data_IF_567245136680
#
_entry.id   IF_567245136680
#
_cell.length_a   1.000
_cell.length_b   1.000
_cell.length_c   1.000
_cell.angle_alpha   90.00
_cell.angle_beta   90.00
_cell.angle_gamma   90.00
#
_symmetry.space_group_name_H-M   'P 1'
#
loop_
_entity.id
_entity.type
_entity.pdbx_description
1 polymer ?
#
# COMPACT_ATOMS: atom_id res chain seq x y z
N UNK A 1 41.45 7.70 40.75
CA UNK A 1 41.28 7.17 39.51
C UNK A 1 39.81 7.58 39.79
N UNK A 2 38.98 7.71 38.77
CA UNK A 2 37.39 7.59 38.52
C UNK A 2 36.96 6.37 37.40
N UNK A 3 36.49 5.42 38.17
CA UNK A 3 35.71 3.96 37.26
C UNK A 3 35.05 4.46 36.84
N UNK A 4 34.93 4.86 35.29
CA UNK A 4 33.28 4.89 34.51
C UNK A 4 32.57 3.64 34.51
N UNK A 5 31.54 3.59 34.12
CA UNK A 5 30.48 2.46 34.61
C UNK A 5 30.38 2.68 33.36
N UNK A 6 30.95 1.76 32.37
CA UNK A 6 30.05 1.92 30.76
C UNK A 6 28.34 1.10 31.44
N UNK A 7 27.48 1.71 30.81
CA UNK A 7 26.05 1.40 30.60
C UNK A 7 26.16 0.64 29.42
N UNK A 8 26.03 -0.91 29.37
CA UNK A 8 25.65 -1.88 28.36
C UNK A 8 24.19 -1.06 27.76
N UNK A 9 23.56 -0.73 26.84
CA UNK A 9 22.53 -0.72 26.34
C UNK A 9 22.04 -1.63 25.59
N UNK A 10 21.43 -2.60 25.90
CA UNK A 10 21.16 -3.98 25.85
C UNK A 10 20.10 -3.55 24.59
N UNK A 11 20.18 -3.74 23.46
CA UNK A 11 18.75 -3.65 22.20
C UNK A 11 18.05 -5.27 22.69
N UNK A 12 16.47 -5.09 23.09
CA UNK A 12 15.85 -6.02 23.03
C UNK A 12 15.71 -6.48 21.89
N UNK A 13 15.92 -7.78 21.83
CA UNK A 13 15.68 -8.60 20.57
C UNK A 13 14.51 -8.87 20.82
N UNK A 14 13.23 -7.95 19.59
CA UNK A 14 11.90 -8.43 19.63
C UNK A 14 11.96 -9.54 18.93
N UNK A 15 11.67 -10.92 19.36
CA UNK A 15 11.26 -11.99 19.20
C UNK A 15 10.09 -12.02 18.43
N UNK A 16 9.30 -11.78 17.28
CA UNK A 16 8.17 -11.64 16.28
C UNK A 16 7.75 -13.09 16.07
N UNK A 17 6.44 -13.62 16.89
CA UNK A 17 6.13 -14.81 16.45
C UNK A 17 4.59 -14.52 15.77
N UNK A 18 4.46 -14.73 15.00
CA UNK A 18 2.87 -13.98 14.43
C UNK A 18 2.48 -15.74 14.97
N UNK A 19 0.98 -15.52 15.85
CA UNK A 19 0.03 -16.50 15.35
C UNK A 19 -1.31 -16.92 15.46
N UNK A 20 -1.50 -17.08 14.38
CA UNK A 20 -3.01 -17.11 14.06
C UNK A 20 -3.33 -18.42 15.23
N UNK A 21 -4.77 -17.11 15.56
CA UNK A 21 -5.22 -18.04 16.15
C UNK A 21 -6.53 -19.29 15.94
N UNK A 22 -6.05 -20.45 15.47
CA UNK A 22 -7.45 -21.35 14.81
C UNK A 22 -7.93 -22.16 16.08
N UNK A 23 -9.49 -21.45 15.98
CA UNK A 23 -10.14 -22.56 16.80
C UNK A 23 -9.64 -23.83 16.26
N UNK A 24 -9.28 -24.53 17.30
CA UNK A 24 -9.00 -25.73 17.42
C UNK A 24 -10.12 -27.01 17.50
N UNK A 25 -10.70 -26.93 16.42
CA UNK A 25 -12.16 -28.27 16.32
C UNK A 25 -11.72 -29.53 16.09
N UNK A 26 -11.84 -29.93 17.15
CA UNK A 26 -11.93 -31.71 16.99
C UNK A 26 -13.06 -32.34 16.03
N UNK A 27 -12.21 -32.77 14.95
CA UNK A 27 -13.01 -33.27 13.99
C UNK A 27 -14.74 -34.00 14.62
N UNK A 28 -15.26 -34.09 14.04
CA UNK A 28 -16.04 -34.99 13.84
C UNK A 28 -17.19 -34.75 11.96
N UNK A 29 -17.12 -35.33 11.21
CA UNK A 29 -17.32 -35.30 9.73
C UNK A 29 -18.81 -34.56 10.09
N UNK A 30 -19.12 -33.38 8.67
CA UNK A 30 -19.54 -32.80 8.01
C UNK A 30 -19.26 -31.87 7.55
N UNK A 31 -19.73 -31.57 5.93
CA UNK A 31 -19.42 -30.44 5.47
C UNK A 31 -19.88 -29.17 5.50
N UNK A 32 -19.48 -28.02 5.50
CA UNK A 32 -19.81 -26.65 5.45
C UNK A 32 -18.70 -26.07 6.93
N UNK A 33 -17.33 -25.69 6.42
CA UNK A 33 -16.49 -24.93 7.20
C UNK A 33 -16.95 -23.69 7.72
N UNK A 34 -16.91 -23.45 8.58
CA UNK A 34 -17.50 -22.04 9.36
C UNK A 34 -16.69 -21.44 9.02
N UNK A 35 -15.85 -19.90 8.58
CA UNK A 35 -15.33 -19.21 7.93
C UNK A 35 -15.24 -18.12 9.06
N UNK A 36 -14.49 -18.51 10.11
CA UNK A 36 -14.56 -17.31 11.20
C UNK A 36 -13.23 -16.54 10.93
N UNK A 37 -13.37 -15.56 11.32
CA UNK A 37 -12.64 -13.94 11.44
C UNK A 37 -11.51 -14.27 11.96
N UNK A 38 -10.48 -14.34 11.84
CA UNK A 38 -8.80 -14.82 12.75
C UNK A 38 -8.22 -13.35 13.29
N UNK A 39 -8.67 -12.51 13.98
CA UNK A 39 -7.61 -12.28 14.68
C UNK A 39 -5.89 -12.65 14.57
N UNK A 40 -4.84 -12.04 14.25
CA UNK A 40 -3.75 -11.89 13.98
C UNK A 40 -3.22 -11.12 15.29
N UNK A 41 -2.02 -12.21 15.87
CA UNK A 41 -1.33 -12.03 17.27
C UNK A 41 -0.04 -11.93 16.83
N UNK A 42 0.42 -10.67 17.31
CA UNK A 42 2.06 -10.70 17.41
C UNK A 42 2.95 -10.67 18.82
N UNK A 43 3.64 -11.43 18.59
CA UNK A 43 4.20 -12.11 20.57
C UNK A 43 5.45 -10.94 20.41
N UNK A 44 5.50 -10.33 21.67
CA UNK A 44 6.52 -9.28 21.64
C UNK A 44 7.09 -9.45 22.72
N UNK A 45 8.64 -9.37 23.13
CA UNK A 45 9.51 -9.31 24.57
C UNK A 45 9.38 -7.77 24.89
N UNK A 46 8.95 -7.04 25.63
CA UNK A 46 8.86 -5.57 25.97
C UNK A 46 9.41 -5.72 27.31
N UNK A 47 10.57 -4.11 27.46
CA UNK A 47 11.04 -3.91 28.49
C UNK A 47 9.77 -3.05 29.25
N UNK A 48 9.70 -3.20 30.71
CA UNK A 48 8.65 -2.69 31.67
C UNK A 48 7.46 -2.47 31.48
N UNK A 49 7.02 -2.20 29.60
CA UNK A 49 5.72 -1.48 29.26
C UNK A 49 4.45 -2.64 28.82
N UNK A 50 3.56 -2.34 28.59
CA UNK A 50 2.47 -2.97 27.67
C UNK A 50 2.83 -3.06 26.29
N UNK A 51 3.43 -2.11 25.46
CA UNK A 51 3.73 -2.19 24.35
C UNK A 51 4.58 -1.19 23.76
N UNK A 52 5.74 -0.97 22.88
CA UNK A 52 6.75 0.01 22.69
C UNK A 52 5.41 1.10 21.85
N UNK A 53 5.55 2.22 22.29
CA UNK A 53 4.47 3.73 21.66
C UNK A 53 5.11 3.84 20.38
N UNK A 54 6.41 3.78 20.22
CA UNK A 54 6.77 4.02 18.81
C UNK A 54 6.32 3.30 17.64
N UNK A 55 6.15 2.02 17.90
CA UNK A 55 5.35 0.93 17.09
C UNK A 55 4.31 1.16 16.81
N UNK A 56 3.38 1.86 18.29
CA UNK A 56 1.94 1.49 17.69
C UNK A 56 1.72 2.52 17.15
N UNK A 57 2.83 4.09 17.40
CA UNK A 57 2.53 5.49 16.77
C UNK A 57 2.63 4.96 15.13
N UNK A 58 4.16 4.27 14.65
CA UNK A 58 4.29 3.81 13.51
C UNK A 58 2.79 2.93 12.56
N UNK A 59 2.66 2.10 13.51
CA UNK A 59 0.92 1.45 12.78
C UNK A 59 0.06 2.51 12.13
N UNK A 60 -0.14 3.26 13.29
CA UNK A 60 -1.59 4.21 13.79
C UNK A 60 -1.71 5.06 12.29
N UNK A 61 -0.09 5.85 12.31
CA UNK A 61 -0.02 6.84 11.41
C UNK A 61 -0.25 6.87 10.21
N UNK A 62 0.72 5.39 10.08
CA UNK A 62 0.49 4.30 8.43
C UNK A 62 -0.71 4.14 7.70
N UNK A 63 -1.50 3.26 8.90
CA UNK A 63 -2.70 3.27 8.57
C UNK A 63 -4.26 4.22 8.36
N UNK A 64 -3.59 5.46 8.93
CA UNK A 64 -4.83 6.65 9.08
C UNK A 64 -4.61 7.40 7.68
N UNK A 65 -2.97 7.49 7.26
CA UNK A 65 -2.53 7.90 6.36
C UNK A 65 -2.62 7.03 4.99
N UNK A 66 -2.57 6.12 4.97
CA UNK A 66 -3.01 5.09 3.41
C UNK A 66 -4.55 5.15 3.44
N UNK A 67 -5.40 4.96 4.39
CA UNK A 67 -6.79 5.26 4.30
C UNK A 67 -7.31 6.48 3.52
N UNK A 68 -7.18 7.43 4.07
CA UNK A 68 -7.26 8.93 3.68
C UNK A 68 -6.70 9.05 2.06
N UNK A 69 -5.60 8.94 1.62
CA UNK A 69 -4.67 8.63 0.76
C UNK A 69 -5.60 7.96 -0.32
N UNK A 70 -6.19 6.49 -0.19
CA UNK A 70 -6.92 5.43 -0.72
C UNK A 70 -8.83 6.37 -0.87
N UNK A 71 -9.13 6.97 -0.45
CA UNK A 71 -10.17 7.67 -0.14
C UNK A 71 -10.22 9.05 -1.34
N UNK A 72 -8.60 9.21 -1.79
CA UNK A 72 -8.61 10.21 -2.72
C UNK A 72 -8.89 9.29 -4.33
N UNK A 73 -8.09 8.09 -4.27
CA UNK A 73 -8.13 7.41 -5.64
C UNK A 73 -9.90 7.16 -5.97
N UNK A 74 -10.58 6.94 -4.97
CA UNK A 74 -11.89 6.62 -4.90
C UNK A 74 -12.44 7.71 -5.19
N UNK A 75 -12.47 9.35 -5.15
CA UNK A 75 -13.10 10.44 -5.30
C UNK A 75 -12.42 10.81 -6.50
N UNK A 76 -11.21 10.50 -7.36
CA UNK A 76 -10.25 10.64 -8.47
C UNK A 76 -11.31 10.09 -9.24
N UNK A 77 -11.70 8.61 -9.03
CA UNK A 77 -12.14 7.76 -9.78
C UNK A 77 -13.60 8.33 -10.34
N UNK A 78 -14.35 8.16 -9.01
CA UNK A 78 -15.67 8.61 -9.32
C UNK A 78 -15.96 9.76 -10.48
N UNK A 79 -15.35 10.95 -10.29
CA UNK A 79 -15.21 12.07 -10.97
C UNK A 79 -14.92 11.55 -12.27
N UNK A 80 -13.64 10.89 -12.57
CA UNK A 80 -13.73 10.24 -14.12
C UNK A 80 -14.49 9.73 -14.59
N UNK A 81 -15.15 8.58 -13.79
CA UNK A 81 -16.54 7.97 -14.16
C UNK A 81 -17.88 8.74 -14.55
N UNK A 82 -17.43 9.54 -14.17
CA UNK A 82 -18.65 11.22 -14.59
C UNK A 82 -18.47 11.92 -15.60
N UNK A 83 -16.94 12.40 -16.08
CA UNK A 83 -16.37 12.57 -17.21
C UNK A 83 -16.19 11.97 -18.50
N UNK A 84 -15.21 11.19 -17.82
CA UNK A 84 -14.37 10.32 -18.84
C UNK A 84 -15.15 9.61 -19.51
N UNK A 85 -14.74 9.10 -21.12
CA UNK A 85 -15.67 8.14 -21.90
C UNK A 85 -14.63 6.96 -22.52
N UNK A 86 -13.39 7.15 -22.21
CA UNK A 86 -12.47 5.74 -22.72
C UNK A 86 -13.28 4.41 -21.81
N UNK A 87 -13.98 3.74 -22.59
CA UNK A 87 -13.96 2.35 -21.77
C UNK A 87 -13.09 2.07 -20.69
N UNK A 88 -11.59 1.74 -21.84
CA UNK A 88 -10.51 1.14 -21.14
C UNK A 88 -10.43 1.66 -19.72
N UNK A 89 -10.50 2.99 -19.41
CA UNK A 89 -10.20 4.03 -18.01
C UNK A 89 -11.31 4.07 -17.58
N UNK A 90 -13.23 3.90 -18.01
CA UNK A 90 -13.97 3.60 -17.04
C UNK A 90 -13.88 1.96 -16.48
N UNK A 91 -13.33 1.32 -17.45
CA UNK A 91 -13.35 0.38 -16.58
C UNK A 91 -11.99 0.26 -15.16
N UNK A 92 -10.99 0.62 -15.56
CA UNK A 92 -9.63 1.09 -14.36
C UNK A 92 -10.44 1.41 -13.57
N UNK A 93 -11.12 2.63 -13.14
CA UNK A 93 -11.36 3.51 -12.39
C UNK A 93 -12.47 2.76 -11.41
N UNK A 94 -13.48 2.04 -12.50
CA UNK A 94 -13.96 1.11 -11.44
C UNK A 94 -13.31 -0.12 -10.63
N UNK A 95 -12.38 -0.93 -11.12
CA UNK A 95 -11.43 -1.81 -10.67
C UNK A 95 -10.63 -0.94 -9.95
N UNK A 96 -10.37 0.02 -9.59
CA UNK A 96 -9.49 0.99 -8.91
C UNK A 96 -10.58 1.11 -7.35
N UNK A 97 -11.80 1.81 -7.63
CA UNK A 97 -13.16 1.54 -6.93
C UNK A 97 -13.09 0.55 -5.84
N UNK A 98 -13.33 -0.96 -6.37
CA UNK A 98 -13.86 -1.78 -6.02
C UNK A 98 -12.77 -2.02 -5.10
N UNK A 99 -10.95 -2.17 -5.48
CA UNK A 99 -10.05 -3.01 -4.55
C UNK A 99 -9.75 -1.83 -3.28
N UNK A 100 -9.79 -0.57 -3.90
CA UNK A 100 -9.56 0.24 -2.86
C UNK A 100 -10.37 0.80 -1.59
N UNK A 101 -11.88 0.48 -1.77
CA UNK A 101 -13.12 -0.20 -0.94
C UNK A 101 -12.55 -0.81 -0.19
N UNK A 102 -12.19 -1.99 -0.60
CA UNK A 102 -12.03 -3.37 0.08
C UNK A 102 -10.65 -2.91 1.32
N UNK A 103 -9.58 -2.39 0.55
CA UNK A 103 -7.85 -1.99 1.31
C UNK A 103 -8.50 -1.09 2.55
N UNK A 104 -9.27 0.00 2.20
CA UNK A 104 -9.97 0.77 3.28
C UNK A 104 -10.36 0.28 4.38
N UNK A 105 -12.03 -0.74 4.05
CA UNK A 105 -12.18 -1.76 5.25
C UNK A 105 -11.09 -2.28 5.78
N UNK A 106 -9.64 -3.07 5.14
CA UNK A 106 -8.49 -3.96 6.07
C UNK A 106 -8.17 -2.60 6.55
N UNK A 107 -8.15 -1.51 6.41
CA UNK A 107 -6.67 -0.76 7.25
C UNK A 107 -7.76 -0.27 8.20
N UNK A 108 -8.96 -0.04 7.95
CA UNK A 108 -9.92 0.05 9.34
C UNK A 108 -9.99 -0.75 10.38
N UNK A 109 -9.65 -1.78 9.75
CA UNK A 109 -9.86 -2.75 10.72
C UNK A 109 -8.82 -3.34 11.25
N UNK A 110 -7.43 -2.70 10.68
CA UNK A 110 -6.14 -3.22 10.99
C UNK A 110 -6.02 -1.93 12.29
N UNK A 111 -6.39 -1.16 11.83
CA UNK A 111 -6.46 0.11 13.23
C UNK A 111 -7.04 -0.17 14.35
N UNK A 112 -8.37 -0.76 14.13
CA UNK A 112 -9.07 -1.71 15.46
C UNK A 112 -8.09 -2.41 16.35
N UNK A 113 -7.61 -3.41 15.39
CA UNK A 113 -7.00 -4.14 16.08
C UNK A 113 -5.88 -3.85 16.85
N UNK A 114 -5.09 -2.30 16.19
CA UNK A 114 -4.00 -1.95 17.02
C UNK A 114 -4.08 -1.19 17.91
N UNK A 115 -5.42 -1.02 18.03
CA UNK A 115 -5.97 0.29 19.27
C UNK A 115 -6.52 -0.58 19.96
N UNK A 116 -6.52 -1.70 20.26
CA UNK A 116 -6.74 -2.59 21.74
C UNK A 116 -5.61 -2.60 22.39
N UNK A 117 -5.73 -2.96 23.45
CA UNK A 117 -4.60 -3.26 24.30
C UNK A 117 -4.21 -4.47 24.19
N UNK A 118 -2.49 -4.31 24.73
CA UNK A 118 -2.01 -5.87 24.43
C UNK A 118 -2.59 -6.36 25.70
N UNK A 119 -1.91 -7.90 25.89
CA UNK A 119 -2.31 -8.79 26.80
C UNK A 119 -1.21 -9.16 27.01
N UNK A 120 -0.54 -9.14 28.72
CA UNK A 120 0.33 -9.63 29.41
C UNK A 120 0.56 -11.31 29.04
N UNK A 121 1.00 -11.62 28.64
CA UNK A 121 1.31 -13.30 29.26
C UNK A 121 2.07 -13.90 29.69
N UNK A 122 2.98 -13.76 29.95
CA UNK A 122 4.17 -13.66 31.31
C UNK A 122 4.84 -12.46 31.66
N UNK A 123 4.99 -12.35 32.88
CA UNK A 123 5.95 -11.28 33.40
C UNK A 123 7.02 -11.78 34.21
N UNK A 124 8.12 -11.16 34.03
CA UNK A 124 9.90 -11.44 34.33
C UNK A 124 10.11 -10.18 35.12
N UNK A 125 9.35 -9.68 35.74
CA UNK A 125 9.67 -8.16 36.45
C UNK A 125 10.07 -7.21 35.51
N UNK A 126 11.18 -6.73 34.81
CA UNK A 126 11.44 -5.67 34.23
C UNK A 126 11.24 -5.68 32.87
N UNK A 127 11.48 -7.23 32.59
CA UNK A 127 10.71 -7.73 31.24
C UNK A 127 9.46 -8.50 30.91
N UNK A 128 8.33 -8.26 29.66
CA UNK A 128 7.22 -8.74 29.73
C UNK A 128 6.91 -9.87 28.36
N UNK A 129 6.80 -10.41 28.15
CA UNK A 129 6.20 -11.28 26.95
C UNK A 129 4.67 -10.73 26.91
N UNK A 130 4.02 -10.05 25.80
CA UNK A 130 3.36 -9.59 25.49
C UNK A 130 2.45 -10.49 24.29
N UNK A 131 1.44 -10.45 24.16
CA UNK A 131 0.37 -10.77 23.26
C UNK A 131 -0.51 -9.15 22.38
N UNK A 132 -0.27 -9.27 21.60
CA UNK A 132 -1.06 -7.74 20.75
C UNK A 132 -1.80 -8.04 19.71
N UNK A 133 -2.92 -7.70 19.57
CA UNK A 133 -3.40 -7.81 18.10
C UNK A 133 -3.16 -6.91 16.90
N UNK A 134 -2.97 -7.41 16.10
CA UNK A 134 -2.65 -6.57 14.82
C UNK A 134 -2.94 -6.56 13.21
N UNK A 135 -4.07 -7.12 13.74
CA UNK A 135 -4.84 -7.12 11.77
C UNK A 135 -5.79 -8.07 12.43
N UNK A 136 -7.19 -8.89 11.76
CA UNK A 136 -7.93 -9.74 11.48
C UNK A 136 -7.42 -10.24 9.32
N UNK A 137 -7.53 -11.64 9.64
CA UNK A 137 -7.51 -12.86 8.51
C UNK A 137 -8.88 -13.01 7.94
N UNK A 138 -9.43 -13.36 6.69
CA UNK A 138 -10.33 -13.41 6.18
C UNK A 138 -11.23 -12.11 6.04
N UNK A 139 -11.48 -11.02 5.81
CA UNK A 139 -12.05 -10.29 5.63
C UNK A 139 -12.84 -10.18 4.07
N UNK A 140 -11.63 -10.73 3.27
CA UNK A 140 -12.24 -10.89 2.23
C UNK A 140 -13.61 -11.93 1.42
N UNK A 141 -13.45 -13.04 2.77
CA UNK A 141 -14.49 -13.82 3.14
C UNK A 141 -15.96 -13.04 3.56
N UNK A 142 -15.77 -12.13 4.07
CA UNK A 142 -16.71 -11.78 5.35
C UNK A 142 -17.21 -10.43 4.15
N UNK A 143 -16.58 -9.95 3.36
CA UNK A 143 -17.44 -8.51 2.45
C UNK A 143 -17.60 -9.37 1.30
N UNK A 144 -17.54 -10.28 0.85
CA UNK A 144 -17.50 -11.10 -0.03
C UNK A 144 -17.12 -10.32 -1.33
N UNK A 145 -15.83 -10.10 -1.22
CA UNK A 145 -14.89 -9.20 -1.76
C UNK A 145 -13.78 -10.88 -3.10
N UNK A 146 -14.17 -10.21 -4.16
CA UNK A 146 -13.21 -9.98 -5.74
C UNK A 146 -12.85 -9.63 -5.93
N UNK A 147 -11.50 -9.57 -6.14
CA UNK A 147 -10.49 -8.04 -6.38
C UNK A 147 -10.83 -8.06 -8.35
N UNK A 148 -11.25 -7.20 -8.36
CA UNK A 148 -11.46 -6.37 -9.74
C UNK A 148 -10.11 -6.21 -10.51
N UNK A 149 -9.97 -6.99 -11.56
CA UNK A 149 -8.75 -7.25 -12.69
C UNK A 149 -8.59 -6.40 -13.24
N UNK A 150 -7.45 -5.08 -13.08
CA UNK A 150 -7.54 -4.00 -14.09
C UNK A 150 -7.14 -4.47 -15.33
N UNK A 151 -8.05 -3.70 -16.10
CA UNK A 151 -7.68 -3.82 -17.69
C UNK A 151 -6.11 -4.17 -18.03
N UNK A 152 -5.77 -5.03 -19.15
CA UNK A 152 -4.40 -5.21 -19.54
C UNK A 152 -4.23 -3.90 -20.72
N UNK A 153 -2.86 -4.22 -20.88
CA UNK A 153 -2.30 -3.15 -22.44
C UNK A 153 -2.86 -3.84 -23.01
N UNK A 154 -3.39 -4.45 -23.25
CA UNK A 154 -4.04 -5.61 -24.26
C UNK A 154 -5.10 -4.61 -24.62
N UNK A 155 -6.24 -4.84 -23.22
CA UNK A 155 -7.03 -3.79 -23.70
C UNK A 155 -7.43 -2.96 -24.08
N UNK A 156 -6.26 -1.79 -23.78
CA UNK A 156 -5.88 -0.77 -23.95
C UNK A 156 -5.39 -0.79 -25.85
N UNK A 157 -5.13 -1.53 -26.21
CA UNK A 157 -4.74 -1.72 -28.01
C UNK A 157 -5.80 -2.15 -27.94
N UNK A 158 -6.65 -3.00 -28.17
CA UNK A 158 -7.34 -3.60 -29.22
C UNK A 158 -8.91 -3.03 -28.79
N UNK A 159 -9.30 -1.98 -28.22
CA UNK A 159 -10.09 -1.61 -27.73
C UNK A 159 -10.31 0.07 -28.59
N UNK A 160 -11.56 -0.01 -29.29
CA UNK A 160 -11.47 1.03 -30.06
C UNK A 160 -11.66 2.41 -29.11
N UNK A 161 -11.00 3.18 -29.06
CA UNK A 161 -11.78 4.42 -28.51
C UNK A 161 -10.53 6.19 -28.49
N UNK A 162 -10.37 6.89 -28.71
CA UNK A 162 -9.28 7.81 -28.71
C UNK A 162 -9.20 7.65 -27.31
N UNK A 163 -7.28 8.40 -26.58
CA UNK A 163 -7.16 8.83 -25.83
C UNK A 163 -7.56 10.43 -25.51
N UNK A 164 -8.50 11.00 -24.77
CA UNK A 164 -8.42 12.23 -25.12
C UNK A 164 -8.16 13.02 -24.08
N UNK A 165 -7.48 14.83 -24.00
CA UNK A 165 -7.17 15.36 -22.86
C UNK A 165 -7.43 15.27 -21.55
N UNK A 166 -8.76 14.79 -21.25
CA UNK A 166 -9.47 14.48 -19.86
C UNK A 166 -8.50 13.16 -19.58
N UNK A 167 -8.94 12.09 -20.30
CA UNK A 167 -8.08 10.85 -20.28
C UNK A 167 -6.94 10.75 -19.53
N UNK A 168 -5.80 11.92 -20.21
CA UNK A 168 -4.28 11.88 -19.73
C UNK A 168 -4.30 12.69 -18.60
N UNK A 169 -5.16 13.91 -18.58
CA UNK A 169 -4.90 14.50 -17.00
C UNK A 169 -5.48 13.69 -15.88
N UNK A 170 -6.57 12.81 -15.96
CA UNK A 170 -6.39 11.33 -15.25
C UNK A 170 -5.72 10.77 -14.69
N UNK A 171 -5.04 10.55 -15.94
CA UNK A 171 -3.85 9.56 -15.90
C UNK A 171 -2.30 10.06 -15.23
N UNK A 172 -2.22 11.35 -15.63
CA UNK A 172 -1.07 12.13 -14.84
C UNK A 172 -1.46 12.04 -13.68
N UNK A 173 -2.92 12.53 -12.86
CA UNK A 173 -3.34 12.34 -11.98
C UNK A 173 -3.06 11.01 -11.20
N UNK A 174 -3.36 10.37 -11.32
CA UNK A 174 -3.55 9.02 -10.76
C UNK A 174 -2.26 8.29 -10.85
N UNK A 175 -0.61 8.83 -11.88
CA UNK A 175 0.29 8.21 -11.28
C UNK A 175 1.20 8.61 -10.42
N UNK A 176 0.93 10.33 -9.86
CA UNK A 176 1.30 10.72 -8.83
C UNK A 176 0.57 10.38 -7.84
N UNK A 177 -0.88 10.37 -8.05
CA UNK A 177 -1.08 9.90 -6.55
C UNK A 177 -0.94 7.94 -6.26
N UNK A 178 -0.40 7.27 -6.86
CA UNK A 178 -0.22 6.05 -6.82
C UNK A 178 1.09 5.82 -6.58
N UNK A 179 2.21 6.98 -7.12
CA UNK A 179 3.48 7.31 -6.78
C UNK A 179 3.49 7.13 -5.02
N UNK A 180 2.65 8.45 -4.80
CA UNK A 180 2.53 8.36 -3.56
C UNK A 180 2.54 7.25 -2.54
N UNK A 181 1.43 6.22 -2.80
CA UNK A 181 1.16 5.39 -2.37
C UNK A 181 2.66 4.40 -2.04
N UNK A 182 3.21 3.92 -2.79
CA UNK A 182 4.35 3.41 -3.36
C UNK A 182 5.43 3.83 -2.46
N UNK A 183 5.37 5.01 -2.51
CA UNK A 183 6.30 5.52 -1.69
C UNK A 183 6.29 5.82 0.03
N UNK A 184 4.98 5.54 0.49
CA UNK A 184 4.23 5.30 2.13
C UNK A 184 4.54 4.21 2.47
N UNK A 185 4.13 3.14 1.43
CA UNK A 185 4.30 1.62 1.86
C UNK A 185 5.60 1.11 1.82
N UNK A 186 6.71 1.66 1.30
CA UNK A 186 8.04 1.31 0.89
C UNK A 186 8.60 2.33 2.31
N UNK A 187 8.08 3.45 2.88
CA UNK A 187 8.46 4.14 3.99
C UNK A 187 8.33 3.42 5.08
N UNK A 188 7.07 3.16 5.34
CA UNK A 188 6.55 1.75 6.43
C UNK A 188 7.47 0.72 6.61
N UNK A 189 7.49 0.31 5.36
CA UNK A 189 8.47 -1.28 5.48
C UNK A 189 10.20 -0.76 6.00
N UNK A 190 10.42 0.66 5.54
CA UNK A 190 11.98 0.99 6.21
C UNK A 190 11.93 0.93 7.50
N UNK A 191 10.78 1.53 8.19
CA UNK A 191 10.77 2.48 9.48
C UNK A 191 11.59 1.00 10.09
N UNK A 192 12.07 0.96 11.54
CA UNK A 192 12.42 0.07 12.31
C UNK A 192 11.31 0.00 13.39
N UNK A 193 10.52 0.72 13.77
CA UNK A 193 8.92 0.75 14.09
C UNK A 193 7.79 0.03 13.46
N UNK A 194 8.43 0.10 12.03
CA UNK A 194 6.93 -0.48 11.00
C UNK A 194 6.85 -2.06 10.97
N UNK A 195 6.67 -2.62 12.18
CA UNK A 195 7.18 -3.98 12.41
C UNK A 195 6.12 -4.93 12.27
N UNK A 196 4.43 -4.60 12.04
CA UNK A 196 3.45 -5.02 12.31
C UNK A 196 3.31 -5.73 10.19
N UNK A 197 3.47 -7.09 10.67
CA UNK A 197 3.67 -8.19 9.51
C UNK A 197 2.44 -7.86 8.82
N UNK A 198 1.41 -8.36 9.05
CA UNK A 198 0.00 -7.98 8.23
C UNK A 198 0.32 -6.47 7.40
N UNK A 199 0.34 -5.87 7.82
CA UNK A 199 0.87 -3.90 6.98
C UNK A 199 2.05 -4.38 5.87
N UNK A 200 3.05 -5.13 6.77
CA UNK A 200 4.35 -5.26 5.48
C UNK A 200 3.82 -5.74 4.63
N UNK A 201 3.07 -7.01 4.45
CA UNK A 201 2.28 -7.89 3.50
C UNK A 201 1.25 -7.13 2.50
N UNK A 202 0.49 -6.71 3.33
CA UNK A 202 -0.82 -5.13 2.64
C UNK A 202 0.38 -4.77 1.36
N UNK A 203 1.55 -4.18 2.05
CA UNK A 203 2.38 -3.55 1.21
C UNK A 203 2.99 -3.49 -0.16
N UNK A 204 3.84 -4.83 0.38
CA UNK A 204 3.80 -5.69 -1.08
C UNK A 204 2.73 -5.95 -2.15
N UNK A 205 1.38 -6.08 -1.83
CA UNK A 205 0.72 -6.08 -2.87
C UNK A 205 0.68 -4.77 -3.13
N UNK A 206 -0.08 -3.69 -2.30
CA UNK A 206 -0.21 -2.37 -2.90
C UNK A 206 0.98 -1.91 -3.88
N UNK A 207 1.97 -2.06 -3.37
CA UNK A 207 3.19 -1.78 -4.56
C UNK A 207 3.15 -2.82 -5.89
N UNK A 208 3.16 -4.03 -5.45
CA UNK A 208 2.69 -4.42 -6.93
C UNK A 208 1.44 -4.68 -8.01
N UNK A 209 0.30 -4.13 -7.05
CA UNK A 209 -1.13 -3.76 -8.18
C UNK A 209 -0.42 -2.42 -8.50
N UNK A 210 -0.12 -1.35 -7.91
CA UNK A 210 -0.20 0.14 -8.38
C UNK A 210 0.90 0.78 -9.04
N UNK A 211 2.01 -0.53 -9.28
CA UNK A 211 2.88 -0.89 -10.02
C UNK A 211 2.54 -0.70 -11.69
N UNK A 212 1.34 -2.17 -11.12
CA UNK A 212 0.89 -2.23 -13.07
C UNK A 212 0.15 -0.97 -13.35
N UNK A 213 -0.67 -0.80 -12.37
CA UNK A 213 -1.53 0.30 -12.96
C UNK A 213 -0.46 1.64 -13.21
N UNK A 214 0.39 1.96 -12.65
CA UNK A 214 1.21 2.77 -13.10
C UNK A 214 1.88 2.50 -14.72
N UNK A 215 2.30 1.34 -15.41
CA UNK A 215 2.26 1.22 -16.69
C UNK A 215 0.81 1.24 -17.62
N UNK A 216 0.01 1.05 -16.90
CA UNK A 216 -1.12 1.39 -17.57
C UNK A 216 -1.34 2.71 -17.57
N UNK A 217 -0.98 2.89 -17.51
CA UNK A 217 -1.76 4.53 -17.06
C UNK A 217 -0.11 5.47 -18.32
N UNK A 218 0.76 5.08 -17.67
CA UNK A 218 1.76 5.56 -19.01
C UNK A 218 1.51 5.14 -20.46
N UNK A 219 1.69 3.90 -20.42
CA UNK A 219 0.33 3.54 -21.40
C UNK A 219 -0.44 4.73 -22.25
N UNK A 220 -1.45 4.70 -21.60
CA UNK A 220 -2.80 5.68 -21.68
C UNK A 220 -2.22 7.23 -22.12
N UNK A 221 -1.28 7.67 -21.48
CA UNK A 221 -0.57 9.05 -22.14
C UNK A 221 0.29 8.80 -22.98
N UNK A 222 1.12 7.75 -23.18
CA UNK A 222 2.11 7.68 -24.56
C UNK A 222 0.73 7.83 -25.82
N UNK A 223 -0.41 7.26 -25.73
CA UNK A 223 -1.41 6.79 -26.79
C UNK A 223 -2.35 8.05 -27.14
N UNK A 224 -1.92 9.22 -26.27
CA UNK A 224 -2.39 10.79 -26.30
C UNK A 224 -2.02 11.23 -27.94
N UNK A 225 -2.68 11.16 -29.13
CA UNK A 225 -2.58 11.73 -30.10
C UNK A 225 -1.90 13.37 -30.36
N UNK A 226 -1.98 14.14 -29.03
CA UNK A 226 -1.38 15.45 -28.98
C UNK A 226 -0.06 15.21 -28.17
N UNK A 227 0.33 16.44 -27.67
CA UNK A 227 1.76 16.33 -27.05
C UNK A 227 1.16 16.54 -25.15
N UNK A 228 1.22 15.42 -25.23
CA UNK A 228 1.12 15.55 -23.38
C UNK A 228 1.79 15.85 -22.99
N UNK A 229 2.83 16.61 -22.93
CA UNK A 229 4.22 17.58 -22.35
C UNK A 229 3.52 19.03 -21.83
N UNK A 230 3.14 19.21 -23.00
CA UNK A 230 1.85 20.55 -22.82
C UNK A 230 1.14 20.44 -21.81
N UNK A 231 0.09 19.33 -21.38
CA UNK A 231 -0.41 19.06 -20.57
C UNK A 231 -0.26 19.59 -19.05
N UNK A 232 -1.13 21.08 -18.31
CA UNK A 232 -0.99 21.36 -17.44
C UNK A 232 -1.65 20.58 -16.68
N UNK A 233 -1.43 19.62 -15.81
CA UNK A 233 -2.03 18.84 -14.65
C UNK A 233 -2.83 19.65 -13.30
N UNK A 234 -4.03 20.21 -12.90
CA UNK A 234 -4.93 20.82 -12.19
C UNK A 234 -4.06 20.32 -10.83
N UNK A 235 -3.91 21.05 -9.66
CA UNK A 235 -3.85 20.67 -8.62
C UNK A 235 -5.21 20.13 -7.97
N UNK A 236 -6.43 19.93 -8.44
CA UNK A 236 -7.87 19.95 -7.96
C UNK A 236 -7.80 18.72 -8.18
N UNK A 237 -7.50 18.21 -9.33
CA UNK A 237 -7.18 15.90 -9.76
C UNK A 237 -6.84 15.93 -8.79
N UNK A 238 -6.09 15.84 -8.02
CA UNK A 238 -5.28 15.01 -7.20
C UNK A 238 -5.67 15.35 -6.01
N UNK A 239 -6.51 13.99 -5.40
CA UNK A 239 -7.41 13.89 -3.87
C UNK A 239 -6.42 13.28 -3.23
N UNK A 240 -6.41 13.56 -1.65
CA UNK A 240 -5.84 12.66 -0.83
C UNK A 240 -4.33 12.52 -0.34
N UNK A 241 -3.51 13.91 -1.52
CA UNK A 241 -1.80 13.77 -0.87
C UNK A 241 -1.48 14.48 0.48
N UNK A 242 -2.47 14.59 1.43
CA UNK A 242 -2.69 15.33 2.71
C UNK A 242 -1.08 15.17 3.52
N UNK A 243 -0.21 15.82 3.99
CA UNK A 243 0.82 15.40 3.97
C UNK A 243 1.08 14.59 5.41
N UNK A 244 0.82 13.30 5.86
CA UNK A 244 0.76 13.15 7.25
C UNK A 244 1.75 12.80 7.37
N UNK A 245 2.41 13.73 8.63
CA UNK A 245 3.24 13.69 9.98
C UNK A 245 4.31 13.02 10.30
N UNK A 246 5.30 13.28 9.74
CA UNK A 246 6.77 12.93 10.28
C UNK A 246 7.88 13.00 9.53
N UNK A 247 9.02 14.33 9.14
CA UNK A 247 9.87 14.64 8.86
C UNK A 247 10.41 13.63 7.64
N UNK A 248 9.66 14.26 6.19
CA UNK A 248 10.18 13.88 5.01
C UNK A 248 9.99 14.76 3.86
N UNK A 249 10.61 15.97 3.95
CA UNK A 249 10.38 16.89 2.47
C UNK A 249 10.28 15.97 1.15
N UNK A 250 9.11 15.54 1.08
CA UNK A 250 9.06 15.08 -0.30
C UNK A 250 9.85 16.34 -1.15
N UNK A 251 11.00 16.30 -1.73
CA UNK A 251 11.68 16.93 -2.94
C UNK A 251 10.76 16.72 -4.24
N UNK A 252 10.04 17.08 -4.88
CA UNK A 252 9.24 17.21 -6.13
C UNK A 252 10.30 17.35 -6.90
N UNK A 253 11.08 16.20 -7.64
CA UNK A 253 12.28 16.12 -8.37
C UNK A 253 11.18 16.08 -9.58
N UNK A 254 11.59 16.77 -10.11
CA UNK A 254 11.11 16.94 -12.15
C UNK A 254 11.15 15.94 -12.18
N UNK A 255 10.23 15.35 -12.66
CA UNK A 255 9.81 14.40 -13.49
C UNK A 255 10.67 14.35 -14.85
N UNK A 256 11.88 14.03 -14.82
CA UNK A 256 12.65 14.10 -16.46
C UNK A 256 12.51 13.19 -17.15
N UNK A 257 11.62 13.07 -18.22
CA UNK A 257 11.11 12.34 -19.15
C UNK A 257 12.17 11.89 -19.89
N UNK A 258 12.75 10.66 -19.76
CA UNK A 258 13.81 10.09 -20.01
C UNK A 258 13.69 9.60 -21.68
N UNK A 259 13.81 10.79 -22.46
CA UNK A 259 13.93 10.12 -23.53
C UNK A 259 15.13 9.00 -24.05
N UNK A 260 14.39 7.82 -24.05
CA UNK A 260 15.05 6.42 -24.66
C UNK A 260 15.78 7.15 -26.16
N UNK A 261 16.91 7.61 -26.00
CA UNK A 261 18.06 7.73 -27.43
C UNK A 261 17.92 5.97 -27.83
N UNK A 262 17.24 5.83 -28.85
CA UNK A 262 18.25 5.07 -29.66
C UNK A 262 19.51 5.57 -30.16
N UNK A 263 20.34 4.39 -29.94
CA UNK A 263 21.68 4.29 -30.91
C UNK A 263 21.73 3.45 -31.22
N UNK A 264 22.34 3.31 -32.79
CA UNK A 264 22.37 2.41 -33.65
C UNK A 264 23.52 1.95 -33.59
N UNK A 265 23.76 0.55 -32.93
CA UNK A 265 25.21 -0.08 -33.68
C UNK A 265 25.32 -0.07 -34.52
N UNK A 266 26.50 0.40 -34.92
CA UNK A 266 27.36 0.34 -36.14
C UNK A 266 28.55 -0.77 -36.76
N UNK A 267 27.86 -1.57 -36.77
CA UNK A 267 28.71 -2.74 -37.02
C UNK A 267 29.61 -2.62 -38.86
N UNK A 268 31.07 -2.50 -37.70
CA UNK A 268 31.94 -2.45 -38.83
C UNK A 268 32.64 -4.01 -39.18
N UNK A 269 32.22 -4.03 -40.44
CA UNK A 269 32.87 -5.37 -40.52
C UNK A 269 34.42 -4.58 -40.93
N UNK A 270 35.36 -5.83 -40.68
CA UNK A 270 36.82 -6.04 -40.97
C UNK A 270 36.40 -6.90 -42.54
N UNK A 271 36.93 -6.50 -43.07
CA UNK A 271 37.83 -7.51 -44.24
C UNK A 271 38.82 -6.90 -44.96
N UNK A 272 39.91 -7.14 -45.67
CA UNK A 272 40.53 -6.99 -46.73
C UNK A 272 41.50 -5.94 -46.85
#
# INVERSE_FOLDING_TARGET
MSMKKHALLGSALALVLTLSATPMAMADGGGGGDWHETVVYELELVSGGAADPAVLRADLDYVIGMREHHAGALTMSEEYLAKGRNPVLRRMAGAIIANQEYEIAVLDEVKRQVEQPPKVLVDFGATKLIRRPVATEGLEHQLAYVKAPPPTALDLWTTRGAVDEYDVRWAMAMIAHHQGALDMARAYNADPNGKNSFLREMNYDIVQDQTYEIGLLESVVARYPGDASAIKLDPSMVHGMSMHGGHGTMDHGAMNHGATGHDPMNHKTKAH
#
